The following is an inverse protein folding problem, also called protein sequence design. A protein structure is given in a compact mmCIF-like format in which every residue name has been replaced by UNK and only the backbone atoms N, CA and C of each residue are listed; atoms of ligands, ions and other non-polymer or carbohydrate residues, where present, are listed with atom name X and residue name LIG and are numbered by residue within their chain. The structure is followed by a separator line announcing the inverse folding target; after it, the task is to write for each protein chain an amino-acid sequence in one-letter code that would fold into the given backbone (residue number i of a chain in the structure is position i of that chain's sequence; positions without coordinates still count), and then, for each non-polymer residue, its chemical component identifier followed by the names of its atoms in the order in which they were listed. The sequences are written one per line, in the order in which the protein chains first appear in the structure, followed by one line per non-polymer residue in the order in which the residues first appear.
data_IF_401390686395
#
_entry.id   IF_401390686395
#
_cell.length_a   1.000
_cell.length_b   1.000
_cell.length_c   1.000
_cell.angle_alpha   90.00
_cell.angle_beta   90.00
_cell.angle_gamma   90.00
#
_symmetry.space_group_name_H-M   'P 1'
#
loop_
_entity.id
_entity.type
_entity.pdbx_description
1 polymer ?
#
# COMPACT_ATOMS: atom_id res chain seq x y z
N UNK A 1 -11.48 -15.60 4.56
CA UNK A 1 -10.04 -15.86 4.73
C UNK A 1 -9.28 -14.12 4.81
N UNK A 2 -8.83 -13.98 5.11
CA UNK A 2 -7.69 -12.48 4.77
C UNK A 2 -7.27 -12.79 3.62
N UNK A 3 -7.04 -11.77 2.61
CA UNK A 3 -6.66 -12.21 1.28
C UNK A 3 -5.68 -10.98 1.48
N UNK A 4 -4.80 -11.62 1.52
CA UNK A 4 -3.31 -10.72 1.06
C UNK A 4 -1.78 -11.71 1.74
N UNK A 5 -0.81 -11.19 0.87
CA UNK A 5 0.79 -11.95 1.02
C UNK A 5 1.47 -12.00 2.44
N UNK A 6 0.81 -10.80 2.52
CA UNK A 6 1.70 -10.56 4.14
C UNK A 6 0.97 -10.83 5.24
N UNK A 7 -0.29 -11.18 5.60
CA UNK A 7 -1.22 -11.17 6.38
C UNK A 7 -0.42 -12.36 7.54
N UNK A 8 -0.50 -11.77 8.80
CA UNK A 8 0.02 -12.44 10.24
C UNK A 8 1.92 -12.36 9.66
N UNK A 9 2.49 -11.64 9.10
CA UNK A 9 3.93 -11.38 8.91
C UNK A 9 4.36 -9.42 9.53
N UNK A 10 5.08 -9.88 9.94
CA UNK A 10 5.78 -8.82 10.61
C UNK A 10 6.85 -7.98 9.56
N UNK A 11 7.08 -6.66 9.90
CA UNK A 11 8.44 -5.60 8.73
C UNK A 11 9.62 -6.82 9.38
N UNK A 12 10.76 -7.10 8.33
CA UNK A 12 11.83 -7.69 8.33
C UNK A 12 12.37 -6.59 9.52
N UNK A 13 13.23 -7.20 10.00
CA UNK A 13 14.07 -6.94 10.85
C UNK A 13 15.50 -5.88 10.26
N UNK A 14 15.53 -6.30 9.46
CA UNK A 14 16.51 -5.88 8.02
C UNK A 14 16.04 -5.43 6.70
N UNK A 15 14.79 -4.50 7.10
CA UNK A 15 13.73 -4.52 5.78
C UNK A 15 14.56 -3.17 5.29
N UNK A 16 14.78 -2.84 3.70
CA UNK A 16 16.07 -1.89 3.26
C UNK A 16 14.64 -0.78 3.86
N UNK A 17 15.21 0.82 3.65
CA UNK A 17 14.18 2.11 3.28
C UNK A 17 13.88 2.35 2.17
N UNK A 18 13.20 2.52 1.27
CA UNK A 18 12.39 3.13 -0.09
C UNK A 18 14.41 3.51 -0.76
N UNK A 19 14.71 3.07 -1.87
CA UNK A 19 15.67 3.69 -2.54
C UNK A 19 15.42 5.07 -2.87
N UNK A 20 13.83 5.16 -3.39
CA UNK A 20 13.97 6.31 -3.98
C UNK A 20 13.25 7.58 -3.35
N UNK A 21 12.95 8.75 -3.62
CA UNK A 21 12.11 9.91 -2.66
C UNK A 21 10.86 9.45 -3.03
N UNK A 22 10.24 10.00 -1.98
CA UNK A 22 8.38 9.40 -2.48
C UNK A 22 7.84 10.13 -3.58
N UNK A 23 8.21 10.99 -3.73
CA UNK A 23 7.68 12.07 -5.17
C UNK A 23 7.90 11.19 -6.12
N UNK A 24 9.49 9.87 -6.71
CA UNK A 24 9.64 9.16 -7.62
C UNK A 24 8.67 7.95 -7.64
N UNK A 25 6.97 7.81 -7.10
CA UNK A 25 6.26 6.73 -6.80
C UNK A 25 5.54 7.12 -6.91
N UNK A 26 4.74 8.39 -6.78
CA UNK A 26 4.03 9.32 -7.54
C UNK A 26 3.27 8.92 -8.80
N UNK A 27 1.84 8.07 -9.26
CA UNK A 27 1.80 8.14 -10.36
C UNK A 27 0.50 7.47 -10.62
N UNK A 28 -0.13 7.10 -12.04
CA UNK A 28 -1.82 6.12 -11.57
C UNK A 28 -1.19 4.97 -12.22
N UNK A 29 -1.20 4.13 -11.80
CA UNK A 29 -1.31 2.38 -11.66
C UNK A 29 -2.62 1.37 -12.16
N UNK A 30 -2.67 1.11 -13.27
CA UNK A 30 -3.70 -0.07 -13.62
C UNK A 30 -4.20 -0.86 -12.92
N UNK A 31 -4.96 -1.09 -12.22
CA UNK A 31 -5.27 -2.70 -11.19
C UNK A 31 -6.37 -2.79 -12.31
N UNK A 32 -6.70 -4.49 -12.61
CA UNK A 32 -7.72 -5.18 -13.30
C UNK A 32 -8.88 -4.96 -12.18
N UNK A 33 -8.65 -5.35 -10.94
CA UNK A 33 -9.18 -5.79 -9.98
C UNK A 33 -9.70 -4.61 -9.05
N UNK A 34 -9.18 -3.43 -9.10
CA UNK A 34 -9.61 -2.30 -8.67
C UNK A 34 -9.81 -1.00 -9.67
N UNK A 35 -9.70 -0.78 -10.78
CA UNK A 35 -9.48 0.13 -11.36
C UNK A 35 -8.28 0.69 -11.11
N UNK A 36 -7.90 2.06 -11.98
CA UNK A 36 -6.71 2.90 -11.87
C UNK A 36 -6.75 3.32 -10.30
N UNK A 37 -5.32 3.18 -9.72
CA UNK A 37 -4.81 3.31 -8.42
C UNK A 37 -3.70 4.71 -8.65
N UNK A 38 -4.04 5.84 -7.84
CA UNK A 38 -3.47 6.98 -8.42
C UNK A 38 -2.93 6.31 -6.42
N UNK A 39 -1.20 6.76 -6.95
CA UNK A 39 -0.37 7.01 -5.41
C UNK A 39 0.02 8.53 -5.99
N UNK A 40 0.25 9.07 -4.71
CA UNK A 40 0.47 10.93 -4.77
C UNK A 40 1.33 10.96 -3.32
N UNK A 41 2.70 11.48 -3.83
CA UNK A 41 2.87 11.98 -2.01
C UNK A 41 2.05 13.14 -1.50
N UNK A 42 2.18 13.02 0.09
CA UNK A 42 1.62 14.17 0.37
C UNK A 42 1.90 14.16 2.32
N UNK A 43 2.37 15.14 2.69
CA UNK A 43 2.87 15.31 3.85
C UNK A 43 4.21 14.25 4.31
N UNK A 44 5.18 14.45 3.27
CA UNK A 44 6.30 13.71 3.56
C UNK A 44 6.05 11.69 3.31
N UNK A 45 4.98 11.50 2.84
CA UNK A 45 4.30 10.50 2.96
C UNK A 45 3.96 10.03 1.42
N UNK A 46 3.43 8.64 1.23
CA UNK A 46 2.33 8.15 0.46
C UNK A 46 0.83 7.98 0.35
N UNK A 47 0.38 8.33 -0.65
CA UNK A 47 -1.24 7.95 -0.18
C UNK A 47 -1.82 7.62 -1.33
N UNK A 48 -2.31 6.10 -1.31
CA UNK A 48 -3.07 5.35 -2.53
C UNK A 48 -4.33 5.88 -2.51
N UNK A 49 -4.94 6.31 -3.89
CA UNK A 49 -6.74 6.48 -4.09
C UNK A 49 -7.14 5.83 -4.70
N UNK A 50 -8.24 4.78 -4.24
CA UNK A 50 -8.94 3.48 -5.46
C UNK A 50 -10.61 4.15 -5.01
N UNK A 51 -10.39 4.78 -6.49
CA UNK A 51 -11.21 5.44 -6.80
C UNK A 51 -12.51 5.64 -5.59
N UNK A 52 -14.02 4.75 -5.51
CA UNK A 52 -14.86 5.60 -4.67
C UNK A 52 -14.57 4.63 -4.01
N UNK A 53 -13.48 3.98 -3.21
CA UNK A 53 -13.13 2.93 -1.64
C UNK A 53 -12.37 4.43 -1.47
N UNK A 54 -11.89 5.40 -1.54
CA UNK A 54 -11.10 6.69 -1.24
C UNK A 54 -9.66 6.29 -1.06
N UNK A 55 -9.22 7.03 -0.01
CA UNK A 55 -7.48 7.04 0.18
C UNK A 55 -6.85 6.58 1.56
N UNK A 56 -5.64 6.10 1.38
CA UNK A 56 -5.08 5.29 2.30
C UNK A 56 -3.33 5.25 2.51
N UNK A 57 -3.18 5.92 3.52
CA UNK A 57 -1.65 6.51 3.67
C UNK A 57 -0.94 4.65 3.67
N UNK A 58 0.44 5.05 2.76
CA UNK A 58 0.77 3.65 2.59
C UNK A 58 2.32 3.52 3.46
N UNK A 59 2.71 2.65 4.04
CA UNK A 59 3.92 2.62 4.79
C UNK A 59 4.78 1.71 4.25
N UNK A 60 6.11 2.11 4.02
CA UNK A 60 7.37 1.94 3.94
C UNK A 60 7.29 -0.11 4.67
N UNK A 61 7.61 -0.92 4.20
CA UNK A 61 7.98 -2.00 3.81
C UNK A 61 9.62 -2.80 4.36
N UNK A 62 9.45 -3.08 2.64
CA UNK A 62 11.06 -3.65 2.19
C UNK A 62 11.29 -3.15 1.12
N UNK A 63 12.18 -1.54 0.83
CA UNK A 63 12.74 -1.20 -0.42
C UNK A 63 11.08 -0.90 -1.10
N UNK A 64 10.78 -1.09 -2.49
CA UNK A 64 10.05 -0.85 -3.26
C UNK A 64 8.39 -1.33 -2.68
N UNK A 65 8.70 -1.95 -1.50
CA UNK A 65 7.57 -2.61 -0.58
C UNK A 65 6.44 -1.50 0.01
N UNK A 66 5.35 -1.45 -0.29
CA UNK A 66 4.60 -0.57 0.93
C UNK A 66 3.10 -1.49 0.91
N UNK A 67 2.56 -1.04 2.21
CA UNK A 67 1.67 -1.52 2.88
C UNK A 67 0.15 -0.49 3.12
N UNK A 68 -0.25 -0.81 2.78
CA UNK A 68 -1.42 -0.08 3.43
C UNK A 68 -3.09 -1.40 4.07
N UNK A 69 -3.75 -0.98 5.22
CA UNK A 69 -4.73 -1.53 5.68
C UNK A 69 -5.84 -0.63 5.27
N UNK A 70 -6.55 -1.84 5.00
CA UNK A 70 -7.98 -1.68 4.32
C UNK A 70 -9.00 -2.05 5.68
N UNK A 71 -9.80 -1.46 6.15
CA UNK A 71 -11.15 -2.04 7.46
C UNK A 71 -12.42 -1.96 6.47
N UNK A 72 -12.02 -2.79 5.68
CA UNK A 72 -14.04 -2.73 4.43
C UNK A 72 -14.48 -4.32 5.92
N UNK A 73 -15.88 -4.28 6.25
CA UNK A 73 -16.69 -4.65 6.51
C UNK A 73 -16.61 -6.94 6.00
N UNK A 74 -15.45 -6.96 5.06
CA UNK A 74 -15.50 -7.99 4.62
C UNK A 74 -14.08 -8.55 4.67
N UNK A 75 -13.17 -7.85 5.35
CA UNK A 75 -11.82 -8.44 5.48
C UNK A 75 -11.63 -8.58 7.63
N UNK A 76 -11.43 -9.82 7.50
CA UNK A 76 -11.23 -10.05 9.46
C UNK A 76 -9.84 -8.88 9.76
N UNK A 77 -10.06 -8.61 10.46
CA UNK A 77 -8.24 -7.77 11.15
C UNK A 77 -7.28 -8.15 10.86
N UNK A 78 -6.34 -7.67 10.12
CA UNK A 78 -5.04 -8.11 10.00
C UNK A 78 -4.91 -8.24 8.62
N UNK A 79 -5.81 -7.83 7.48
CA UNK A 79 -5.33 -7.70 6.16
C UNK A 79 -4.13 -6.62 5.81
N UNK A 80 -3.03 -7.14 4.95
CA UNK A 80 -2.24 -5.75 4.40
C UNK A 80 -1.72 -6.18 2.79
N UNK A 81 -2.37 -4.80 1.78
CA UNK A 81 -2.30 -5.29 0.68
C UNK A 81 -0.67 -5.26 0.47
N UNK A 82 -0.37 -5.62 -0.82
CA UNK A 82 0.89 -5.37 -1.46
C UNK A 82 0.58 -4.64 -2.70
N UNK A 83 1.49 -3.14 -3.15
CA UNK A 83 1.55 -2.55 -4.09
C UNK A 83 2.74 -2.86 -4.72
N UNK A 84 3.32 -2.94 -6.21
CA UNK A 84 4.57 -2.84 -6.80
C UNK A 84 4.66 -2.48 -8.39
#
# INVERSE_FOLDING_TARGET
KPVGSLVGQSRPENAAPPPEPFASYAGVYNNDYWGPATVAERDGGLELTLGPRGSFTLKPWDGNVFTFSFVTENAPPGTVSKAT
#
